data_IF_414135559835
#
_entry.id   IF_414135559835
#
_cell.length_a   1.000
_cell.length_b   1.000
_cell.length_c   1.000
_cell.angle_alpha   90.00
_cell.angle_beta   90.00
_cell.angle_gamma   90.00
#
_symmetry.space_group_name_H-M   'P 1'
#
loop_
_entity.id
_entity.type
_entity.pdbx_description
1 polymer ?
#
# COMPACT_ATOMS: atom_id res chain seq x y z
N UNK A 1 -30.14 42.87 48.27
CA UNK A 1 -29.54 43.15 46.90
C UNK A 1 -29.47 42.76 45.48
N UNK A 2 -30.44 42.93 45.02
CA UNK A 2 -30.49 43.51 43.71
C UNK A 2 -29.87 43.13 43.02
N UNK A 3 -29.60 43.03 41.46
CA UNK A 3 -31.28 42.97 40.49
C UNK A 3 -31.56 41.54 39.65
N UNK A 4 -32.19 41.69 39.03
CA UNK A 4 -33.30 42.15 38.37
C UNK A 4 -32.92 42.84 37.37
N UNK A 5 -33.95 42.33 36.09
CA UNK A 5 -34.10 42.87 34.52
C UNK A 5 -34.86 42.45 33.87
N UNK A 6 -36.35 42.50 34.05
CA UNK A 6 -37.12 42.88 33.56
C UNK A 6 -36.82 43.43 32.00
N UNK A 7 -37.84 43.67 31.20
CA UNK A 7 -39.10 43.35 30.45
C UNK A 7 -38.85 43.53 29.01
N UNK A 8 -39.83 42.43 28.08
CA UNK A 8 -40.89 43.17 27.61
C UNK A 8 -41.92 42.40 27.23
N UNK A 9 -43.19 42.61 27.05
CA UNK A 9 -44.02 41.89 26.81
C UNK A 9 -44.99 42.93 25.86
N UNK A 10 -45.84 42.28 24.79
CA UNK A 10 -47.14 43.45 23.91
C UNK A 10 -48.01 42.20 23.52
N UNK A 11 -48.66 41.90 23.93
CA UNK A 11 -50.17 41.41 24.03
C UNK A 11 -51.25 42.59 23.15
N UNK A 12 -52.03 41.37 22.46
CA UNK A 12 -53.20 41.89 21.85
C UNK A 12 -52.85 40.68 21.35
N UNK A 13 -54.18 39.76 21.65
CA UNK A 13 -56.06 39.80 21.31
C UNK A 13 -56.92 39.82 19.86
N UNK A 14 -57.87 39.40 19.53
CA UNK A 14 -58.47 38.26 20.36
C UNK A 14 -59.21 38.22 18.91
N UNK A 15 -60.45 36.70 19.22
CA UNK A 15 -61.60 36.41 18.45
C UNK A 15 -61.71 34.68 17.66
N UNK A 16 -62.62 34.49 18.86
CA UNK A 16 -63.32 32.85 18.85
C UNK A 16 -64.25 32.69 17.22
N UNK A 17 -64.54 32.02 16.75
CA UNK A 17 -65.35 31.33 16.04
C UNK A 17 -65.68 30.08 15.83
N UNK A 18 -66.86 29.44 16.51
CA UNK A 18 -66.93 28.12 16.75
C UNK A 18 -68.11 27.74 15.45
N UNK A 19 -68.09 26.18 15.42
CA UNK A 19 -69.06 25.42 14.36
C UNK A 19 -68.34 24.21 13.75
N UNK A 20 -68.40 22.87 14.10
CA UNK A 20 -69.43 22.01 13.63
C UNK A 20 -69.23 21.67 12.53
N UNK A 21 -69.35 20.29 12.61
CA UNK A 21 -69.67 18.93 11.76
C UNK A 21 -69.65 18.99 10.21
N UNK A 22 -68.81 18.36 9.67
CA UNK A 22 -69.35 16.96 8.62
C UNK A 22 -68.46 16.60 7.96
N UNK A 23 -68.69 14.94 8.18
CA UNK A 23 -67.60 13.76 7.64
C UNK A 23 -68.36 13.75 6.25
N UNK A 24 -67.26 13.76 5.13
CA UNK A 24 -66.96 12.56 4.27
C UNK A 24 -65.86 13.12 3.18
N UNK A 25 -65.29 12.11 2.77
CA UNK A 25 -64.37 11.50 1.51
C UNK A 25 -63.78 12.84 0.47
N UNK A 26 -62.47 12.84 0.68
CA UNK A 26 -62.22 13.61 -1.17
C UNK A 26 -60.86 12.26 -1.06
N UNK A 27 -60.30 11.79 -2.40
CA UNK A 27 -59.74 11.00 -2.89
C UNK A 27 -58.08 11.66 -3.03
N UNK A 28 -57.19 10.55 -2.49
CA UNK A 28 -56.02 10.42 -2.69
C UNK A 28 -55.20 11.47 -3.87
N UNK A 29 -54.54 12.51 -3.78
CA UNK A 29 -53.33 13.11 -4.73
C UNK A 29 -52.14 13.18 -4.23
N UNK A 30 -51.37 12.32 -4.26
CA UNK A 30 -49.94 12.49 -3.80
C UNK A 30 -48.70 13.42 -4.71
N UNK A 31 -48.16 14.13 -4.22
CA UNK A 31 -47.42 15.13 -4.96
C UNK A 31 -45.79 14.25 -5.10
N UNK A 32 -45.72 14.64 -6.47
CA UNK A 32 -44.30 13.40 -7.54
C UNK A 32 -43.16 13.91 -6.47
N UNK A 33 -42.49 12.82 -6.10
CA UNK A 33 -40.96 13.02 -5.82
C UNK A 33 -40.22 12.98 -6.81
N UNK A 34 -39.57 14.12 -6.66
CA UNK A 34 -38.11 14.45 -7.96
C UNK A 34 -37.31 13.41 -7.96
N UNK A 35 -37.06 13.19 -8.72
CA UNK A 35 -35.80 11.68 -9.18
C UNK A 35 -34.19 12.34 -8.65
N UNK A 36 -33.83 11.34 -8.06
CA UNK A 36 -32.47 11.58 -7.58
C UNK A 36 -31.53 12.05 -8.12
N UNK A 37 -30.64 13.48 -8.07
CA UNK A 37 -29.92 13.57 -8.99
C UNK A 37 -28.39 12.59 -9.45
N UNK A 38 -28.07 12.23 -9.95
CA UNK A 38 -26.93 10.80 -10.36
C UNK A 38 -25.96 11.69 -10.27
N UNK A 39 -25.16 10.63 -9.49
CA UNK A 39 -23.97 11.59 -8.86
C UNK A 39 -22.81 10.79 -10.04
N UNK A 40 -22.46 11.68 -10.76
CA UNK A 40 -21.31 11.89 -11.87
C UNK A 40 -20.39 10.64 -11.38
N UNK A 41 -20.49 9.77 -12.27
CA UNK A 41 -19.17 8.52 -12.37
C UNK A 41 -17.89 9.26 -11.72
N UNK A 42 -17.30 9.10 -10.96
CA UNK A 42 -15.91 9.54 -10.63
C UNK A 42 -15.17 8.50 -11.89
N UNK A 43 -14.03 9.11 -12.35
CA UNK A 43 -13.13 8.73 -13.36
C UNK A 43 -12.16 7.47 -12.75
N UNK A 44 -12.37 6.41 -13.32
CA UNK A 44 -11.40 5.47 -12.69
C UNK A 44 -9.47 5.93 -12.38
N UNK A 45 -9.21 6.06 -11.42
CA UNK A 45 -7.98 6.54 -10.95
C UNK A 45 -6.83 5.20 -11.11
N UNK A 46 -7.11 3.71 -10.85
CA UNK A 46 -6.38 2.76 -10.62
C UNK A 46 -7.24 1.51 -11.13
N UNK A 47 -6.46 0.67 -11.98
CA UNK A 47 -6.62 -0.40 -12.58
C UNK A 47 -5.92 -1.45 -11.55
N UNK A 48 -6.48 -2.55 -11.63
CA UNK A 48 -6.21 -4.06 -11.06
C UNK A 48 -5.18 -4.52 -11.35
N UNK A 49 -3.89 -4.45 -10.72
CA UNK A 49 -2.91 -4.72 -10.52
C UNK A 49 -2.43 -6.79 -10.88
N UNK A 50 -3.59 -6.96 -11.28
CA UNK A 50 -4.05 -8.56 -11.85
C UNK A 50 -4.27 -8.78 -13.21
N UNK A 51 -4.37 -7.26 -13.86
CA UNK A 51 -4.58 -7.74 -15.10
C UNK A 51 -6.36 -7.76 -15.18
N UNK A 52 -6.82 -8.09 -14.78
CA UNK A 52 -8.37 -8.55 -14.51
C UNK A 52 -9.35 -7.74 -15.65
N UNK A 53 -9.39 -6.34 -15.58
CA UNK A 53 -9.90 -5.48 -16.05
C UNK A 53 -10.80 -4.71 -14.79
N UNK A 54 -10.69 -5.04 -13.57
CA UNK A 54 -11.15 -3.84 -12.85
C UNK A 54 -10.60 -2.92 -12.61
N UNK A 55 -11.74 -1.97 -12.43
CA UNK A 55 -11.09 -0.46 -12.90
C UNK A 55 -11.45 0.50 -11.27
N UNK A 56 -11.65 1.63 -10.46
CA UNK A 56 -11.92 2.38 -9.55
C UNK A 56 -11.17 3.07 -8.67
N UNK A 57 -11.54 3.40 -7.49
CA UNK A 57 -10.79 3.88 -6.85
C UNK A 57 -9.42 2.84 -5.86
N UNK A 58 -8.58 3.60 -5.64
CA UNK A 58 -7.13 2.78 -4.74
C UNK A 58 -7.71 1.93 -3.85
N UNK A 59 -8.73 2.02 -3.03
CA UNK A 59 -9.45 1.09 -2.01
C UNK A 59 -10.02 0.33 -2.67
N UNK A 60 -10.82 0.43 -3.36
CA UNK A 60 -11.96 -0.82 -4.58
C UNK A 60 -11.01 -1.40 -5.09
N UNK A 61 -9.76 -1.28 -5.85
CA UNK A 61 -8.54 -2.06 -6.24
C UNK A 61 -7.77 -3.02 -5.69
N UNK A 62 -7.27 -2.36 -4.75
CA UNK A 62 -6.80 -3.27 -3.62
C UNK A 62 -7.40 -3.91 -3.27
N UNK A 63 -8.50 -3.79 -2.67
CA UNK A 63 -9.57 -4.63 -1.88
C UNK A 63 -9.98 -6.11 -2.73
N UNK A 64 -10.62 -5.48 -4.24
CA UNK A 64 -11.18 -6.02 -5.44
C UNK A 64 -8.58 -7.41 -5.76
N UNK A 65 -7.71 -7.10 -5.67
CA UNK A 65 -6.61 -7.74 -5.67
C UNK A 65 -6.76 -8.37 -4.25
N UNK A 66 -7.48 -8.04 -3.83
CA UNK A 66 -7.06 -9.35 -2.41
C UNK A 66 -7.86 -11.17 -2.49
N UNK A 67 -8.77 -10.37 -3.48
CA UNK A 67 -9.67 -11.53 -3.71
C UNK A 67 -9.76 -12.10 -4.87
N UNK A 68 -9.17 -11.27 -5.58
CA UNK A 68 -8.94 -11.41 -7.26
C UNK A 68 -8.47 -12.79 -7.57
N UNK A 69 -9.02 -13.99 -8.45
CA UNK A 69 -8.19 -14.62 -8.57
C UNK A 69 -7.84 -15.06 -10.21
N UNK A 70 -7.41 -13.61 -10.92
CA UNK A 70 -6.39 -13.35 -11.82
C UNK A 70 -5.18 -13.44 -11.29
N UNK A 71 -4.42 -13.66 -11.86
CA UNK A 71 -3.01 -13.27 -11.42
C UNK A 71 -2.52 -12.79 -12.70
N UNK A 72 -1.70 -11.26 -12.80
CA UNK A 72 -1.58 -10.73 -14.07
C UNK A 72 -0.50 -11.53 -14.41
N UNK A 73 -0.82 -12.27 -15.27
CA UNK A 73 0.74 -12.81 -16.13
C UNK A 73 1.32 -11.61 -17.03
N UNK A 74 1.87 -10.41 -16.10
CA UNK A 74 2.69 -9.75 -16.47
C UNK A 74 3.76 -10.21 -16.36
N UNK A 75 4.32 -11.13 -15.18
CA UNK A 75 5.79 -11.76 -15.53
C UNK A 75 4.90 -13.10 -15.29
N UNK A 76 4.45 -13.19 -16.81
CA UNK A 76 4.59 -14.12 -17.51
C UNK A 76 6.28 -14.81 -17.38
N UNK A 77 6.15 -15.39 -16.02
CA UNK A 77 7.04 -16.94 -16.15
C UNK A 77 7.08 -17.52 -17.14
N UNK A 78 7.16 -17.15 -18.40
CA UNK A 78 6.54 -18.36 -19.51
C UNK A 78 7.02 -19.62 -19.03
N UNK A 79 6.75 -20.56 -18.30
CA UNK A 79 7.09 -21.45 -18.62
C UNK A 79 7.33 -22.08 -19.91
N UNK A 80 6.71 -21.52 -20.45
CA UNK A 80 6.68 -22.34 -22.08
C UNK A 80 7.95 -21.14 -22.93
N UNK A 81 8.51 -20.62 -22.17
CA UNK A 81 9.71 -19.87 -22.42
C UNK A 81 10.39 -21.01 -23.66
N UNK A 82 10.63 -21.09 -24.52
CA UNK A 82 11.57 -22.01 -25.00
C UNK A 82 12.81 -21.76 -24.57
N UNK A 83 13.75 -22.72 -24.97
CA UNK A 83 14.98 -22.62 -24.38
C UNK A 83 15.60 -21.41 -24.90
N UNK A 84 15.75 -21.40 -26.47
CA UNK A 84 16.09 -20.55 -27.23
C UNK A 84 15.70 -19.13 -26.98
N UNK A 85 14.47 -18.41 -26.75
CA UNK A 85 13.79 -17.53 -25.67
C UNK A 85 14.59 -16.69 -24.50
N UNK A 86 14.96 -17.76 -23.73
CA UNK A 86 15.35 -17.74 -22.31
C UNK A 86 16.88 -17.12 -22.27
N UNK A 87 17.57 -18.26 -23.82
CA UNK A 87 19.15 -17.76 -23.72
C UNK A 87 19.25 -16.49 -24.59
N UNK A 88 18.35 -16.19 -25.51
CA UNK A 88 18.70 -14.91 -25.83
C UNK A 88 18.22 -13.93 -25.30
N UNK A 89 17.19 -13.52 -24.15
CA UNK A 89 17.13 -12.89 -22.99
C UNK A 89 18.23 -12.89 -21.90
N UNK A 90 18.91 -13.77 -21.54
CA UNK A 90 20.11 -13.55 -20.64
C UNK A 90 20.90 -13.09 -21.45
N UNK A 91 21.19 -13.57 -22.85
CA UNK A 91 22.49 -12.44 -23.52
C UNK A 91 22.01 -11.13 -24.03
N UNK A 92 21.19 -11.00 -23.85
CA UNK A 92 20.51 -9.31 -23.76
C UNK A 92 20.81 -8.81 -22.59
N UNK A 93 20.64 -9.50 -21.81
CA UNK A 93 20.61 -9.24 -20.04
C UNK A 93 21.98 -9.20 -19.74
N UNK A 94 22.89 -10.07 -19.96
CA UNK A 94 24.07 -9.75 -19.84
C UNK A 94 25.20 -8.97 -20.80
N UNK A 95 24.79 -8.66 -21.85
CA UNK A 95 25.29 -7.29 -22.87
C UNK A 95 24.95 -5.86 -21.97
N UNK A 96 23.39 -6.09 -21.52
CA UNK A 96 23.19 -4.57 -21.09
C UNK A 96 23.95 -4.82 -19.43
N UNK A 97 24.19 -5.65 -18.80
CA UNK A 97 24.99 -5.01 -17.31
C UNK A 97 26.29 -4.78 -17.84
N UNK A 98 27.09 -5.75 -18.69
CA UNK A 98 28.31 -5.31 -19.12
C UNK A 98 28.68 -3.66 -19.39
N UNK A 99 27.54 -3.17 -20.48
CA UNK A 99 27.44 -1.68 -21.05
C UNK A 99 27.37 -0.55 -19.76
N UNK A 100 26.93 -1.49 -18.96
CA UNK A 100 26.29 -0.82 -17.44
C UNK A 100 27.36 -0.84 -16.03
N UNK A 101 28.60 -1.26 -16.47
CA UNK A 101 29.73 -1.90 -15.54
C UNK A 101 30.30 -0.60 -15.65
N UNK A 102 30.96 -0.19 -14.32
CA UNK A 102 31.43 0.93 -14.20
C UNK A 102 30.85 2.47 -14.49
N UNK A 103 29.69 2.55 -14.74
CA UNK A 103 29.24 3.73 -14.23
C UNK A 103 28.25 4.31 -13.15
N UNK A 104 29.01 5.33 -13.09
CA UNK A 104 28.59 5.94 -11.61
C UNK A 104 27.28 7.13 -11.44
N UNK A 105 26.88 7.67 -9.99
CA UNK A 105 26.59 8.69 -10.14
C UNK A 105 26.83 9.37 -9.01
N UNK A 106 27.03 10.43 -9.43
CA UNK A 106 27.14 11.41 -8.53
C UNK A 106 26.35 11.05 -7.30
N UNK A 107 26.84 11.69 -5.89
CA UNK A 107 26.08 11.67 -3.99
C UNK A 107 25.10 12.90 -4.17
N UNK A 108 23.73 12.61 -3.68
CA UNK A 108 22.58 13.35 -3.88
C UNK A 108 23.10 14.63 -3.13
N UNK A 109 22.37 16.06 -3.23
CA UNK A 109 22.83 16.82 -2.58
C UNK A 109 22.27 16.69 -1.03
N UNK A 110 23.18 17.34 -0.27
CA UNK A 110 23.28 16.88 1.55
C UNK A 110 23.28 15.74 1.72
N UNK A 111 23.73 14.66 1.56
CA UNK A 111 24.48 13.47 1.99
C UNK A 111 26.32 13.82 1.74
N UNK A 112 26.27 14.04 3.64
CA UNK A 112 27.28 14.34 4.26
C UNK A 112 28.39 13.26 4.26
N UNK A 113 28.24 12.28 3.83
CA UNK A 113 29.50 11.40 3.68
C UNK A 113 29.93 10.90 2.07
N UNK A 114 31.23 11.16 1.90
CA UNK A 114 31.02 10.40 0.29
C UNK A 114 31.28 8.62 0.35
N UNK A 115 30.24 9.25 -0.95
CA UNK A 115 30.27 7.31 -1.42
C UNK A 115 31.55 7.25 -2.22
N UNK A 116 31.39 5.71 -1.62
CA UNK A 116 32.71 4.85 -2.36
C UNK A 116 32.68 4.26 -4.10
N UNK A 117 33.55 4.01 -4.48
CA UNK A 117 33.54 4.12 -6.32
C UNK A 117 32.16 3.38 -6.40
N UNK A 118 32.33 1.85 -5.78
CA UNK A 118 31.16 0.41 -5.87
C UNK A 118 29.68 1.42 -5.54
N UNK A 119 29.72 2.06 -4.51
CA UNK A 119 28.39 2.80 -4.13
C UNK A 119 28.07 3.73 -5.51
N UNK A 120 28.89 4.66 -5.61
CA UNK A 120 28.42 5.23 -6.80
C UNK A 120 27.75 4.71 -7.90
N UNK A 121 28.18 3.38 -8.36
CA UNK A 121 27.79 2.38 -9.19
C UNK A 121 26.40 1.76 -8.42
N UNK A 122 26.42 1.62 -7.63
CA UNK A 122 25.18 0.91 -7.03
C UNK A 122 24.03 1.78 -6.82
N UNK A 123 24.51 3.13 -6.69
CA UNK A 123 23.45 4.72 -6.96
C UNK A 123 23.06 4.94 -8.35
N UNK A 124 24.35 4.49 -9.55
CA UNK A 124 23.95 4.64 -10.61
C UNK A 124 23.09 3.78 -11.31
N UNK A 125 22.72 2.54 -10.70
CA UNK A 125 22.13 1.61 -11.02
C UNK A 125 20.92 1.65 -10.59
N UNK A 126 20.72 1.26 -9.40
CA UNK A 126 19.57 1.67 -8.59
C UNK A 126 18.87 2.80 -9.45
N UNK A 127 19.16 4.17 -9.73
CA UNK A 127 18.53 5.14 -10.48
C UNK A 127 18.15 5.04 -11.68
N UNK A 128 18.34 3.88 -12.42
CA UNK A 128 18.25 3.28 -13.82
C UNK A 128 16.87 2.35 -13.22
N UNK A 129 17.20 1.37 -12.43
CA UNK A 129 16.64 0.33 -12.44
C UNK A 129 15.22 0.86 -12.05
N UNK A 130 14.88 1.65 -11.04
CA UNK A 130 13.82 2.49 -10.60
C UNK A 130 13.11 3.49 -11.91
N UNK A 131 14.06 4.00 -13.64
CA UNK A 131 12.96 3.97 -14.36
C UNK A 131 12.88 2.83 -15.66
N UNK A 132 13.19 1.93 -15.25
CA UNK A 132 13.23 0.31 -16.18
C UNK A 132 11.92 0.15 -16.01
N UNK A 133 11.42 -0.97 -16.87
CA UNK A 133 10.16 -1.38 -16.86
C UNK A 133 9.85 -2.40 -15.23
N UNK A 134 11.11 -2.82 -14.75
CA UNK A 134 11.20 -3.10 -13.66
C UNK A 134 10.36 -2.30 -12.28
N UNK A 135 11.28 -1.16 -12.49
CA UNK A 135 10.29 -0.20 -11.49
C UNK A 135 11.74 -0.39 -9.52
N UNK A 136 12.49 -1.22 -10.38
CA UNK A 136 13.30 -1.38 -8.98
C UNK A 136 14.06 -2.67 -9.27
N UNK A 137 15.40 -3.08 -8.08
CA UNK A 137 15.37 -4.08 -8.36
C UNK A 137 16.18 -5.22 -7.27
N UNK A 138 16.56 -5.68 -6.85
CA UNK A 138 17.69 -6.83 -5.86
C UNK A 138 19.33 -6.24 -6.25
N UNK A 139 19.45 -5.10 -4.42
CA UNK A 139 20.69 -5.13 -4.04
C UNK A 139 21.18 -5.93 -3.22
N UNK A 140 22.20 -7.30 -3.90
CA UNK A 140 22.69 -8.12 -3.08
C UNK A 140 24.08 -8.31 -2.56
N UNK A 141 24.33 -6.96 -2.09
CA UNK A 141 25.96 -6.78 -2.21
C UNK A 141 26.57 -7.35 -0.54
N UNK A 142 27.38 -7.61 -0.68
CA UNK A 142 28.27 -8.15 1.02
C UNK A 142 27.98 -7.59 2.13
N UNK A 143 27.23 -8.17 3.22
CA UNK A 143 27.58 -7.37 4.03
C UNK A 143 28.57 -6.67 4.88
N UNK A 144 28.22 -4.75 5.18
CA UNK A 144 29.21 -4.25 5.53
C UNK A 144 29.23 -2.99 4.61
N UNK A 145 28.82 -3.22 3.43
CA UNK A 145 29.42 -3.04 1.84
C UNK A 145 28.01 -1.27 2.14
N UNK A 146 27.71 -1.20 2.92
CA UNK A 146 26.86 0.17 2.85
C UNK A 146 25.51 0.19 2.38
N UNK A 147 24.37 -1.22 2.08
CA UNK A 147 23.38 -0.68 1.78
C UNK A 147 22.27 -0.19 1.70
N UNK A 148 22.47 0.07 3.22
CA UNK A 148 21.85 1.01 3.75
C UNK A 148 21.76 3.05 3.19
N UNK A 149 23.27 2.77 3.44
CA UNK A 149 23.33 4.84 2.95
C UNK A 149 23.23 4.40 1.04
N UNK A 150 23.62 3.12 0.90
CA UNK A 150 23.02 3.36 -0.97
C UNK A 150 21.85 3.81 -1.10
N UNK A 151 20.57 3.25 -0.44
CA UNK A 151 19.30 3.07 -0.52
C UNK A 151 18.64 4.46 -0.06
N UNK A 152 19.45 4.93 0.89
CA UNK A 152 18.69 6.36 1.14
C UNK A 152 19.53 7.47 0.44
N UNK A 153 20.95 6.87 -0.66
CA UNK A 153 20.82 7.94 -1.49
C UNK A 153 20.05 7.98 -2.61
N UNK A 154 19.19 7.00 -3.17
CA UNK A 154 18.28 6.65 -3.98
C UNK A 154 17.08 7.36 -3.56
N UNK A 155 16.80 7.16 -2.42
CA UNK A 155 15.44 8.25 -1.59
C UNK A 155 16.05 9.84 -1.98
N UNK A 156 17.08 9.93 -1.59
CA UNK A 156 17.36 11.36 -1.78
C UNK A 156 17.97 11.89 -3.00
N UNK A 157 17.89 11.54 -4.18
CA UNK A 157 18.00 11.53 -5.48
C UNK A 157 16.72 11.75 -6.12
N UNK A 158 15.77 11.07 -5.43
CA UNK A 158 14.41 10.98 -6.21
C UNK A 158 13.49 12.47 -5.47
N UNK A 159 13.71 12.78 -4.10
CA UNK A 159 12.92 13.74 -3.65
C UNK A 159 13.73 14.84 -4.55
N UNK A 160 15.14 15.10 -5.00
CA UNK A 160 15.38 16.68 -5.31
C UNK A 160 14.86 16.46 -6.97
N UNK A 161 14.49 15.33 -7.87
CA UNK A 161 13.75 15.71 -8.98
C UNK A 161 12.38 15.69 -8.78
N UNK A 162 11.82 15.67 -7.75
CA UNK A 162 10.62 15.79 -7.24
C UNK A 162 10.51 17.03 -6.95
N UNK A 163 11.01 17.72 -6.10
CA UNK A 163 11.09 19.42 -5.73
C UNK A 163 11.06 19.91 -6.84
N UNK A 164 11.75 19.85 -8.23
CA UNK A 164 12.02 20.97 -9.16
C UNK A 164 11.08 20.64 -9.88
N UNK A 165 9.79 20.11 -9.97
CA UNK A 165 8.35 20.32 -10.51
C UNK A 165 7.34 20.71 -9.91
N UNK A 166 5.92 21.42 -10.04
CA UNK A 166 5.36 22.08 -9.12
C UNK A 166 4.00 20.49 -9.18
N UNK A 167 4.71 19.51 -8.94
CA UNK A 167 3.12 18.43 -9.00
C UNK A 167 2.85 18.71 -7.43
N UNK A 168 1.62 19.20 -7.71
CA UNK A 168 0.76 19.20 -6.59
C UNK A 168 0.47 17.75 -6.39
N UNK A 169 0.62 16.96 -4.71
CA UNK A 169 0.32 15.84 -4.50
C UNK A 169 -1.49 15.89 -4.88
N UNK A 170 -2.21 15.35 -6.13
CA UNK A 170 -3.09 15.12 -6.48
C UNK A 170 -3.00 13.85 -5.74
N UNK A 171 -4.45 12.85 -5.10
CA UNK A 171 -5.22 11.86 -4.49
C UNK A 171 -4.59 11.65 -6.58
N UNK A 172 -3.78 10.84 -6.36
CA UNK A 172 -3.43 9.72 -7.72
C UNK A 172 -1.78 10.02 -8.64
N UNK A 173 -1.40 11.48 -7.84
CA UNK A 173 -0.09 11.84 -7.94
C UNK A 173 0.78 10.70 -7.70
N UNK A 174 2.28 10.78 -8.15
CA UNK A 174 3.01 10.07 -7.95
C UNK A 174 3.56 10.37 -6.23
N UNK A 175 3.61 9.33 -5.57
CA UNK A 175 3.75 9.37 -3.79
C UNK A 175 5.46 9.78 -3.53
N UNK A 176 5.59 10.59 -2.46
CA UNK A 176 7.00 11.90 -2.41
C UNK A 176 7.35 10.85 -1.12
N UNK A 177 6.81 9.91 -0.36
CA UNK A 177 7.23 8.93 0.31
C UNK A 177 7.70 7.50 -0.09
N UNK A 178 8.92 7.35 1.00
CA UNK A 178 9.16 5.94 0.73
C UNK A 178 9.11 5.56 1.84
N UNK A 179 8.32 4.04 1.85
CA UNK A 179 8.17 2.92 2.61
C UNK A 179 9.30 1.93 2.78
N UNK A 180 9.54 1.95 3.80
CA UNK A 180 10.46 1.20 4.82
C UNK A 180 10.38 0.11 5.62
N UNK A 181 10.44 -1.56 5.01
CA UNK A 181 9.60 -2.53 6.05
C UNK A 181 10.99 -3.06 6.14
N UNK A 182 11.45 -3.41 7.76
CA UNK A 182 12.82 -4.18 7.82
C UNK A 182 12.64 -4.56 9.24
N UNK A 183 13.54 -5.63 9.61
CA UNK A 183 13.64 -5.92 11.16
C UNK A 183 13.30 -4.62 12.27
N UNK A 184 12.65 -5.14 13.47
CA UNK A 184 12.77 -3.96 14.62
C UNK A 184 14.23 -2.84 14.77
N UNK A 185 15.35 -4.24 14.95
CA UNK A 185 16.60 -3.68 14.95
C UNK A 185 17.32 -2.67 13.62
N UNK A 186 16.98 -3.16 12.43
CA UNK A 186 17.29 -2.36 11.61
C UNK A 186 16.67 -0.82 11.32
N UNK A 187 15.44 -0.88 11.96
CA UNK A 187 15.06 0.66 12.06
C UNK A 187 15.83 1.76 13.16
N UNK A 188 16.36 1.19 14.23
CA UNK A 188 17.23 2.17 14.95
C UNK A 188 18.48 2.75 13.97
N UNK A 189 18.90 1.78 13.00
CA UNK A 189 20.37 1.50 11.86
C UNK A 189 19.91 2.46 11.45
N UNK A 190 18.43 1.87 10.46
CA UNK A 190 17.98 3.26 9.32
C UNK A 190 17.80 5.05 9.95
N UNK A 191 17.66 4.85 10.94
CA UNK A 191 16.76 6.38 11.53
C UNK A 191 18.46 6.84 11.80
N UNK A 192 19.89 6.15 12.58
CA UNK A 192 20.64 6.59 13.27
C UNK A 192 22.22 7.03 11.80
N UNK A 193 21.75 6.34 10.27
CA UNK A 193 22.39 6.59 9.46
C UNK A 193 21.51 7.90 8.67
N UNK A 194 20.21 7.82 8.78
CA UNK A 194 20.01 9.16 8.06
C UNK A 194 20.21 10.26 8.70
N UNK A 195 19.98 10.40 10.77
CA UNK A 195 20.15 11.56 11.28
C UNK A 195 22.16 11.64 11.25
N UNK A 196 22.45 10.73 10.88
CA UNK A 196 24.15 11.05 10.79
C UNK A 196 25.15 11.59 9.27
N UNK A 197 24.12 11.15 8.28
CA UNK A 197 24.89 11.35 7.07
C UNK A 197 23.79 11.92 6.34
N UNK A 198 22.82 12.69 6.32
CA UNK A 198 21.81 13.52 5.95
C UNK A 198 22.25 14.72 6.57
N UNK A 199 22.27 15.92 5.42
CA UNK A 199 22.05 16.78 6.59
C UNK A 199 20.83 17.54 6.87
N UNK A 200 20.74 17.88 7.82
CA UNK A 200 19.70 18.12 8.71
C UNK A 200 18.63 18.92 7.73
N UNK A 201 17.04 18.51 7.65
CA UNK A 201 15.89 19.07 6.95
C UNK A 201 16.54 18.42 5.60
N UNK A 202 17.45 17.60 4.99
CA UNK A 202 16.73 17.22 3.67
C UNK A 202 16.26 15.92 3.58
N UNK A 203 15.98 15.15 4.57
CA UNK A 203 15.07 14.27 4.80
C UNK A 203 14.22 14.30 5.84
N UNK A 204 12.52 14.13 6.01
CA UNK A 204 12.06 13.90 7.07
C UNK A 204 11.38 12.21 6.96
N UNK A 205 11.20 11.97 8.16
CA UNK A 205 11.42 10.43 8.95
C UNK A 205 10.50 10.50 9.78
N UNK A 206 9.23 9.08 9.84
CA UNK A 206 8.44 9.07 11.07
C UNK A 206 8.69 7.86 11.13
N UNK A 207 8.60 7.00 12.53
CA UNK A 207 8.18 5.42 12.43
C UNK A 207 7.13 5.21 13.35
N UNK A 208 6.33 4.37 11.25
CA UNK A 208 4.82 3.61 12.14
C UNK A 208 5.52 2.69 12.94
N UNK A 209 5.13 2.53 14.22
CA UNK A 209 5.02 1.42 14.87
C UNK A 209 5.11 1.80 16.37
N UNK A 210 4.13 0.64 17.23
CA UNK A 210 3.88 1.26 18.57
C UNK A 210 2.33 1.16 18.73
N UNK A 211 1.59 1.76 19.73
CA UNK A 211 -0.01 2.40 20.44
C UNK A 211 -0.18 3.41 19.26
N UNK A 212 0.87 4.40 19.60
CA UNK A 212 0.61 5.77 19.04
C UNK A 212 0.72 5.88 17.46
N UNK A 213 0.44 5.12 16.85
CA UNK A 213 0.81 5.65 14.96
C UNK A 213 -0.13 6.66 14.43
N UNK A 214 -0.06 7.15 13.42
CA UNK A 214 -0.52 8.09 12.63
C UNK A 214 -1.68 7.24 11.82
N UNK A 215 -2.35 7.52 12.11
CA UNK A 215 -3.81 6.36 11.29
C UNK A 215 -3.61 6.96 10.03
N UNK A 216 -3.31 8.17 9.71
CA UNK A 216 -4.04 8.74 8.45
C UNK A 216 -3.18 8.52 7.67
N UNK A 217 -3.57 8.06 6.30
CA UNK A 217 -2.67 7.96 5.20
C UNK A 217 -2.04 9.34 4.72
N UNK A 218 -2.83 10.31 4.65
CA UNK A 218 -2.39 11.71 4.05
C UNK A 218 -1.51 12.54 5.47
N UNK A 219 -1.23 11.94 6.33
CA UNK A 219 -0.70 12.62 7.34
C UNK A 219 0.76 11.51 7.35
N UNK A 220 0.29 10.37 6.38
CA UNK A 220 1.87 9.67 6.77
C UNK A 220 2.86 10.16 5.34
N UNK A 221 2.00 10.52 3.89
CA UNK A 221 2.11 10.78 2.80
C UNK A 221 3.26 11.95 2.68
N UNK A 222 3.28 13.38 3.98
CA UNK A 222 3.99 14.25 3.93
C UNK A 222 5.19 14.43 4.79
N UNK A 223 6.01 12.77 5.10
CA UNK A 223 6.89 12.30 5.47
C UNK A 223 7.68 11.68 4.32
N UNK A 224 9.10 11.94 4.14
CA UNK A 224 9.84 11.34 3.41
C UNK A 224 10.35 10.35 3.11
N UNK A 225 10.56 9.33 4.72
CA UNK A 225 10.26 8.07 5.27
C UNK A 225 9.76 7.50 6.30
N UNK A 226 8.98 6.61 5.93
CA UNK A 226 8.31 5.95 6.46
C UNK A 226 8.48 4.71 6.77
N UNK A 227 9.52 4.21 8.04
CA UNK A 227 9.91 2.82 8.65
C UNK A 227 8.38 2.26 9.69
N UNK A 228 8.80 0.95 9.30
CA UNK A 228 8.09 0.54 9.73
C UNK A 228 8.48 -1.36 9.97
N UNK A 229 7.72 -2.58 10.46
CA UNK A 229 7.85 -3.67 10.53
C UNK A 229 6.87 -4.52 10.28
N UNK A 230 7.60 -5.86 9.71
CA UNK A 230 6.67 -6.21 8.70
C UNK A 230 5.52 -7.44 9.99
N UNK A 231 5.54 -7.13 10.93
CA UNK A 231 4.61 -7.83 11.80
C UNK A 231 3.70 -6.71 11.61
N UNK A 232 3.88 -5.06 12.08
CA UNK A 232 3.18 -4.11 11.94
C UNK A 232 2.54 -4.44 10.74
N UNK A 233 2.84 -4.44 9.45
CA UNK A 233 2.68 -5.03 7.70
C UNK A 233 1.49 -5.88 8.33
N UNK A 234 1.88 -6.77 8.41
CA UNK A 234 0.86 -8.16 8.44
C UNK A 234 -0.17 -7.78 9.28
N UNK A 235 -0.37 -6.77 10.31
CA UNK A 235 -1.20 -7.13 11.61
C UNK A 235 -2.20 -5.96 10.30
N UNK A 236 -1.65 -4.82 9.87
CA UNK A 236 -2.56 -3.82 9.60
C UNK A 236 -3.38 -4.22 8.17
N UNK A 237 -2.33 -5.49 6.94
CA UNK A 237 -3.17 -6.17 6.19
C UNK A 237 -4.64 -7.02 6.55
N UNK A 238 -4.07 -7.63 7.86
CA UNK A 238 -4.79 -8.71 8.38
C UNK A 238 -6.11 -8.22 9.19
N UNK A 239 -5.70 -6.79 9.60
CA UNK A 239 -7.23 -5.92 9.96
C UNK A 239 -7.94 -5.16 8.79
N UNK A 240 -7.54 -4.63 7.43
CA UNK A 240 -8.08 -3.77 6.78
C UNK A 240 -8.54 -5.09 5.32
N UNK A 241 -8.17 -6.40 5.79
CA UNK A 241 -8.73 -7.22 4.52
C UNK A 241 -8.83 -8.68 5.07
N UNK A 242 -9.70 -8.38 6.28
CA UNK A 242 -10.50 -9.45 7.47
C UNK A 242 -11.74 -9.78 6.10
N UNK A 243 -12.00 -9.47 6.10
CA UNK A 243 -13.81 -9.55 5.43
C UNK A 243 -13.65 -10.28 3.99
N UNK A 244 -12.28 -9.88 3.50
CA UNK A 244 -11.89 -10.48 2.16
C UNK A 244 -11.47 -12.07 2.41
N UNK A 245 -11.12 -12.74 3.81
CA UNK A 245 -10.70 -13.93 3.76
C UNK A 245 -12.38 -15.11 3.67
N UNK A 246 -11.84 -15.90 3.04
CA UNK A 246 -13.02 -17.13 2.43
C UNK A 246 -13.03 -17.93 3.21
N UNK A 247 -13.99 -18.40 4.18
CA UNK A 247 -14.20 -20.06 4.27
C UNK A 247 -13.87 -20.96 4.09
N UNK A 248 -12.84 -22.16 4.13
CA UNK A 248 -12.62 -23.17 3.46
C UNK A 248 -13.82 -24.32 3.85
N UNK A 249 -14.36 -24.74 2.51
CA UNK A 249 -15.91 -25.91 2.89
C UNK A 249 -15.37 -26.97 3.36
N UNK A 250 -14.59 -27.54 3.62
CA UNK A 250 -14.27 -28.55 4.32
C UNK A 250 -13.56 -28.49 6.13
N UNK A 251 -12.61 -27.61 6.41
CA UNK A 251 -12.25 -27.45 7.84
C UNK A 251 -12.72 -26.09 7.97
N UNK A 252 -13.70 -24.91 7.46
CA UNK A 252 -14.43 -23.41 8.11
C UNK A 252 -13.35 -22.92 8.38
N UNK A 253 -11.99 -23.06 8.68
CA UNK A 253 -11.28 -22.13 8.68
C UNK A 253 -11.23 -21.16 7.42
N UNK A 254 -10.78 -19.42 7.95
CA UNK A 254 -11.14 -18.70 6.69
C UNK A 254 -9.61 -18.50 6.29
N UNK A 255 -9.52 -18.30 4.96
CA UNK A 255 -7.81 -18.00 4.17
C UNK A 255 -8.27 -16.78 3.04
N UNK A 256 -7.01 -15.85 2.97
CA UNK A 256 -7.21 -15.54 1.31
C UNK A 256 -7.47 -16.40 0.33
N UNK A 257 -8.03 -16.19 -0.35
CA UNK A 257 -8.07 -16.89 -1.67
C UNK A 257 -6.63 -17.47 -2.47
N UNK A 258 -6.13 -16.64 -2.50
CA UNK A 258 -4.45 -17.49 -2.96
C UNK A 258 -4.49 -18.47 -1.88
N UNK A 259 -4.27 -18.41 -0.62
CA UNK A 259 -3.86 -19.04 0.63
C UNK A 259 -4.10 -20.15 0.77
N UNK A 260 -6.07 -20.34 0.31
CA UNK A 260 -6.86 -21.24 -0.03
C UNK A 260 -6.45 -22.20 -1.41
N UNK A 261 -5.74 -21.93 -2.40
CA UNK A 261 -5.19 -22.33 -3.10
C UNK A 261 -4.53 -23.50 -2.96
N UNK A 262 -3.14 -23.14 -1.93
CA UNK A 262 -2.38 -24.03 -1.07
C UNK A 262 -2.78 -24.70 -0.30
N UNK A 263 -3.53 -24.23 0.40
CA UNK A 263 -4.35 -24.85 1.42
C UNK A 263 -5.05 -26.60 1.17
N UNK A 264 -5.72 -25.96 -0.28
CA UNK A 264 -6.48 -27.48 -0.92
C UNK A 264 -5.74 -28.04 -1.52
N UNK A 265 -4.04 -27.85 -2.05
CA UNK A 265 -3.91 -28.27 -2.38
C UNK A 265 -2.41 -29.59 -1.48
N UNK A 266 -2.14 -28.90 -0.16
CA UNK A 266 -1.56 -29.55 0.36
C UNK A 266 -1.83 -29.95 2.02
N UNK A 267 -3.19 -29.51 2.48
CA UNK A 267 -3.14 -29.59 3.99
C UNK A 267 -5.26 -29.72 3.45
N UNK A 268 -6.20 -29.98 2.87
CA UNK A 268 -7.28 -29.73 3.19
C UNK A 268 -8.46 -30.42 1.76
N UNK A 269 -9.12 -30.77 1.91
CA UNK A 269 -9.41 -31.20 0.76
C UNK A 269 -9.40 -32.76 0.12
N UNK A 270 -10.53 -33.51 -0.73
CA UNK A 270 -10.67 -34.58 -1.22
C UNK A 270 -8.79 -34.99 -1.93
N UNK A 271 -8.08 -33.48 -2.20
CA UNK A 271 -7.36 -33.84 -3.74
C UNK A 271 -5.47 -33.30 -3.03
N UNK A 272 -5.65 -33.20 -1.56
CA UNK A 272 -4.79 -32.46 -1.00
C UNK A 272 -3.72 -33.83 -0.74
N UNK A 273 -2.54 -33.48 -1.23
CA UNK A 273 -1.57 -34.37 -1.15
C UNK A 273 -0.01 -33.68 -0.34
N UNK A 274 0.31 -34.36 1.07
CA UNK A 274 1.20 -33.83 1.64
C UNK A 274 2.78 -33.76 0.70
N UNK A 275 3.52 -32.89 0.78
CA UNK A 275 4.94 -33.04 0.35
C UNK A 275 5.81 -34.14 1.40
N UNK A 276 6.58 -34.27 0.83
CA UNK A 276 7.35 -35.43 1.68
C UNK A 276 7.93 -35.16 2.81
N UNK A 277 8.50 -33.47 2.66
CA UNK A 277 8.45 -32.81 3.39
C UNK A 277 8.17 -32.28 4.89
N UNK A 278 6.52 -32.00 4.46
CA UNK A 278 5.57 -31.98 5.42
C UNK A 278 5.11 -33.30 5.90
N UNK A 279 5.05 -34.27 5.01
CA UNK A 279 4.75 -35.85 6.05
C UNK A 279 5.75 -36.26 6.93
N UNK A 280 6.78 -35.66 7.31
CA UNK A 280 8.11 -36.32 7.66
C UNK A 280 7.98 -35.30 9.49
N UNK A 281 7.38 -34.24 9.12
CA UNK A 281 7.61 -33.48 10.44
C UNK A 281 5.87 -33.80 11.67
N UNK A 282 5.10 -34.81 10.87
CA UNK A 282 4.25 -35.13 11.92
C UNK A 282 4.54 -36.58 12.64
N UNK A 283 5.92 -36.97 12.06
CA UNK A 283 6.10 -38.27 13.06
C UNK A 283 6.86 -37.69 14.32
N UNK A 284 7.07 -36.49 14.39
CA UNK A 284 7.73 -36.04 16.21
C UNK A 284 6.98 -35.52 17.13
N UNK A 285 5.01 -35.45 16.87
CA UNK A 285 4.44 -35.55 17.78
C UNK A 285 4.58 -36.65 19.05
N UNK A 286 5.24 -36.52 20.39
CA UNK A 286 5.07 -37.21 21.30
C UNK A 286 4.28 -38.18 21.64
N UNK A 287 4.44 -39.85 21.37
CA UNK A 287 4.03 -40.88 21.88
C UNK A 287 3.66 -40.49 23.60
N UNK A 288 1.98 -40.36 23.94
CA UNK A 288 1.84 -40.45 24.72
C UNK A 288 1.72 -41.57 26.05
N UNK A 289 2.72 -41.57 27.19
CA UNK A 289 2.49 -42.49 28.32
C UNK A 289 1.24 -43.17 28.36
#
# INVERSE_FOLDING_TARGET
KKGDGDNDVVVVDDSDGKGDDDDSDFEKVTPKKTPPKKKAKKKAEYECEKGCGFDGTFDEVTAHETICSHVRDEFEWNSDMDEEEEEEFLAKWEESVEKRHGQQADPPEGLLMTLLPFQRESLAWMSEQEQSKFRGGILADEMGMGKTIQMISVIMKNRAQMSGGGAQASKGGPCKSTLVVCPQVAMVQWRGEIERYCKQGSLTLTIYHGPKRISNADELAKFDVVLTTYAIVQTEFSAKFRDAKVACPYCKKKYFPPQMTVHHKFFCGPNAHKSAALAKQQKKLPVAE
#
